data_IF_000697588072
#
_entry.id   IF_000697588072
#
_cell.length_a   1.000
_cell.length_b   1.000
_cell.length_c   1.000
_cell.angle_alpha   90.00
_cell.angle_beta   90.00
_cell.angle_gamma   90.00
#
_symmetry.space_group_name_H-M   'P 1'
#
loop_
_entity.id
_entity.type
_entity.pdbx_description
1 polymer ?
#
# COMPACT_ATOMS: atom_id res chain seq x y z
N UNK A 1 13.63 20.47 11.74
CA UNK A 1 13.10 19.51 11.19
C UNK A 1 12.10 19.96 9.67
N UNK A 2 12.33 20.39 8.75
CA UNK A 2 11.10 20.91 7.79
C UNK A 2 9.88 20.21 7.11
N UNK A 3 10.21 19.04 7.12
CA UNK A 3 9.44 17.74 6.54
C UNK A 3 7.30 18.22 7.23
N UNK A 4 7.18 18.36 6.29
CA UNK A 4 5.61 18.92 6.98
C UNK A 4 4.78 17.15 6.11
N UNK A 5 4.02 16.75 6.65
CA UNK A 5 3.18 16.02 5.75
C UNK A 5 1.42 16.14 5.88
N UNK A 6 0.56 16.80 5.55
CA UNK A 6 -0.43 17.89 5.69
C UNK A 6 -1.62 16.57 5.51
N UNK A 7 -1.83 15.31 5.02
CA UNK A 7 -2.44 14.23 5.13
C UNK A 7 -3.25 13.73 6.26
N UNK A 8 -2.06 13.69 7.07
CA UNK A 8 -2.27 13.45 8.46
C UNK A 8 -1.71 14.73 9.60
N UNK A 9 -2.06 15.78 9.36
CA UNK A 9 -1.19 17.25 10.11
C UNK A 9 -2.66 17.87 10.82
N UNK A 10 -2.45 18.32 11.74
CA UNK A 10 -3.29 19.24 12.55
C UNK A 10 -4.87 19.68 12.16
N UNK A 11 -5.26 19.06 10.54
CA UNK A 11 -7.16 19.88 11.20
C UNK A 11 -7.43 17.85 11.16
N UNK A 12 -6.47 17.04 10.97
CA UNK A 12 -6.83 15.46 11.45
C UNK A 12 -6.99 15.65 13.08
N UNK A 13 -5.97 16.31 13.54
CA UNK A 13 -6.02 16.23 15.04
C UNK A 13 -7.15 16.78 15.60
N UNK A 14 -7.63 18.00 14.96
CA UNK A 14 -8.02 18.97 15.82
C UNK A 14 -10.09 17.74 15.16
N UNK A 15 -10.28 17.31 13.76
CA UNK A 15 -11.11 16.32 13.40
C UNK A 15 -11.01 15.25 14.86
N UNK A 16 -10.33 14.58 15.21
CA UNK A 16 -10.35 14.11 16.84
C UNK A 16 -10.37 14.28 17.50
N UNK A 17 -10.48 15.63 18.08
CA UNK A 17 -10.61 16.42 19.03
C UNK A 17 -12.41 16.60 18.87
N UNK A 18 -13.03 16.62 17.42
CA UNK A 18 -14.61 16.54 17.57
C UNK A 18 -15.15 15.32 17.40
N UNK A 19 -14.80 14.25 16.97
CA UNK A 19 -15.22 12.92 17.07
C UNK A 19 -15.21 12.53 18.67
N UNK A 20 -13.97 12.76 19.20
CA UNK A 20 -14.34 12.44 20.42
C UNK A 20 -15.23 13.29 21.50
N UNK A 21 -15.60 14.47 21.27
CA UNK A 21 -16.60 15.19 21.89
C UNK A 21 -17.57 14.65 21.39
N UNK A 22 -17.93 14.23 20.28
CA UNK A 22 -19.29 13.79 19.90
C UNK A 22 -19.53 12.35 20.75
N UNK A 23 -18.72 11.29 20.93
CA UNK A 23 -18.89 10.40 21.58
C UNK A 23 -18.86 10.23 22.92
N UNK A 24 -18.38 11.48 23.64
CA UNK A 24 -18.78 12.07 24.91
C UNK A 24 -20.35 12.74 24.89
N UNK A 25 -20.97 13.11 23.89
CA UNK A 25 -22.23 13.25 24.06
C UNK A 25 -22.37 14.91 24.07
N UNK A 26 -21.19 15.51 24.06
CA UNK A 26 -20.93 16.95 23.61
C UNK A 26 -21.69 17.46 22.44
N UNK A 27 -22.35 18.93 22.80
CA UNK A 27 -23.29 19.21 21.42
C UNK A 27 -22.21 19.89 20.30
N UNK A 28 -22.35 19.63 19.46
CA UNK A 28 -22.00 20.31 18.01
C UNK A 28 -22.35 20.47 16.93
N UNK A 29 -22.51 21.73 16.09
CA UNK A 29 -23.27 22.04 15.07
C UNK A 29 -23.56 20.55 14.02
N UNK A 30 -23.38 19.41 14.52
CA UNK A 30 -22.96 18.14 13.68
C UNK A 30 -22.88 17.12 13.75
N UNK A 31 -23.79 16.45 13.63
CA UNK A 31 -23.53 14.51 14.49
C UNK A 31 -22.34 13.78 14.50
N UNK A 32 -21.54 13.44 13.30
CA UNK A 32 -20.39 13.00 12.53
C UNK A 32 -19.30 13.99 11.66
N UNK A 33 -18.53 13.21 12.09
CA UNK A 33 -17.01 13.62 11.70
C UNK A 33 -16.91 12.58 10.23
N UNK A 34 -16.88 12.95 9.08
CA UNK A 34 -16.50 12.46 7.70
C UNK A 34 -15.52 12.56 7.23
N UNK A 35 -14.40 11.64 7.52
CA UNK A 35 -12.91 12.05 6.97
C UNK A 35 -12.65 11.58 5.41
N UNK A 36 -12.88 13.02 5.09
CA UNK A 36 -12.63 13.21 3.48
C UNK A 36 -11.39 13.52 3.28
N UNK A 37 -10.36 13.49 4.12
CA UNK A 37 -8.63 14.23 3.62
C UNK A 37 -7.73 12.98 3.00
N UNK A 38 -8.18 11.45 3.59
CA UNK A 38 -7.49 10.38 2.94
C UNK A 38 -8.17 9.26 1.88
N UNK A 39 -7.56 9.00 0.87
CA UNK A 39 -8.10 7.97 0.23
C UNK A 39 -7.97 6.69 1.06
N UNK A 40 -9.37 6.19 1.84
CA UNK A 40 -8.95 4.98 2.45
C UNK A 40 -10.79 4.31 2.24
N UNK A 41 -10.33 3.72 1.14
CA UNK A 41 -11.89 3.45 0.54
C UNK A 41 -12.67 2.68 1.20
N UNK A 42 -12.41 1.60 1.74
CA UNK A 42 -12.51 0.97 2.49
C UNK A 42 -13.30 1.01 4.11
N UNK A 43 -12.98 2.68 4.57
CA UNK A 43 -13.23 2.92 5.74
C UNK A 43 -14.48 3.87 5.34
N UNK A 44 -14.86 4.39 3.98
CA UNK A 44 -15.77 4.96 3.61
C UNK A 44 -16.98 3.30 3.08
N UNK A 45 -16.83 2.53 3.21
CA UNK A 45 -17.68 1.14 2.69
C UNK A 45 -17.30 0.62 1.32
N UNK A 46 -16.68 0.86 0.75
CA UNK A 46 -15.67 0.05 -0.35
C UNK A 46 -16.01 -1.42 0.44
N UNK A 47 -16.66 -2.45 -0.37
CA UNK A 47 -16.50 -3.72 0.15
C UNK A 47 -14.93 -4.52 -0.75
N UNK A 48 -14.48 -5.31 0.22
CA UNK A 48 -13.29 -5.74 -0.19
C UNK A 48 -13.62 -6.84 -1.52
N UNK A 49 -12.68 -6.72 -2.11
CA UNK A 49 -13.04 -8.12 -3.06
C UNK A 49 -13.15 -9.52 -2.43
N UNK A 50 -13.76 -10.66 -2.70
CA UNK A 50 -14.04 -11.89 -2.53
C UNK A 50 -12.48 -12.32 -2.38
N UNK A 51 -12.25 -13.16 -3.88
CA UNK A 51 -11.44 -13.97 -3.92
C UNK A 51 -9.91 -13.21 -3.71
N UNK A 52 -9.38 -12.18 -3.27
CA UNK A 52 -8.24 -11.38 -2.53
C UNK A 52 -8.60 -11.94 -0.88
N UNK A 53 -9.64 -11.94 -0.20
CA UNK A 53 -9.87 -12.49 0.92
C UNK A 53 -9.68 -13.82 1.13
N UNK A 54 -10.41 -14.51 0.44
CA UNK A 54 -10.36 -15.97 0.32
C UNK A 54 -9.04 -16.88 0.22
N UNK A 55 -8.35 -16.01 -1.20
CA UNK A 55 -6.72 -16.62 -0.92
C UNK A 55 -5.95 -16.32 0.22
N UNK A 56 -6.33 -15.38 0.69
CA UNK A 56 -5.46 -14.76 1.91
C UNK A 56 -6.00 -15.69 2.80
N UNK A 57 -6.62 -16.24 3.14
CA UNK A 57 -7.41 -16.43 4.35
C UNK A 57 -7.08 -17.99 4.21
N UNK A 58 -7.04 -18.51 2.85
CA UNK A 58 -6.83 -20.31 2.36
C UNK A 58 -4.81 -20.28 2.71
N UNK A 59 -3.23 -19.57 2.39
CA UNK A 59 -2.78 -18.70 2.41
C UNK A 59 -2.08 -18.95 3.96
N UNK A 60 -2.82 -18.31 4.85
CA UNK A 60 -2.56 -17.55 6.03
C UNK A 60 -3.15 -19.01 6.91
N UNK A 61 -3.81 -19.48 7.09
CA UNK A 61 -4.46 -20.86 7.86
C UNK A 61 -4.84 -22.28 6.98
N UNK A 62 -3.46 -22.56 6.16
CA UNK A 62 -3.77 -23.91 4.96
C UNK A 62 -4.66 -25.02 5.59
N UNK A 63 -4.81 -25.55 6.40
CA UNK A 63 -5.46 -26.55 7.37
C UNK A 63 -6.72 -26.29 6.94
N UNK A 64 -7.24 -25.46 6.35
CA UNK A 64 -9.12 -25.02 5.83
C UNK A 64 -8.75 -25.89 4.23
N UNK A 65 -7.46 -25.80 3.72
CA UNK A 65 -8.20 -26.57 2.43
C UNK A 65 -7.83 -27.94 2.49
N UNK A 66 -7.77 -28.90 4.31
CA UNK A 66 -7.98 -30.23 4.31
C UNK A 66 -9.24 -30.18 4.77
N UNK A 67 -10.19 -29.40 5.07
CA UNK A 67 -11.99 -29.26 5.49
C UNK A 67 -12.48 -30.10 4.53
N UNK A 68 -13.00 -30.75 5.13
CA UNK A 68 -14.30 -31.79 3.57
C UNK A 68 -15.08 -30.90 3.00
N UNK A 69 -15.55 -29.87 3.60
CA UNK A 69 -16.64 -28.76 2.99
C UNK A 69 -15.68 -27.40 2.15
N UNK A 70 -14.37 -27.49 2.09
CA UNK A 70 -13.74 -26.26 2.06
C UNK A 70 -14.48 -26.17 0.35
N UNK A 71 -14.60 -27.03 -0.60
CA UNK A 71 -15.29 -26.33 -2.00
C UNK A 71 -16.61 -25.83 -1.99
N UNK A 72 -17.12 -25.44 -0.54
CA UNK A 72 -18.46 -25.30 -0.46
C UNK A 72 -18.45 -24.13 0.23
N UNK A 73 -17.09 -23.79 0.82
CA UNK A 73 -17.30 -22.29 1.49
C UNK A 73 -16.13 -21.46 0.66
N UNK A 74 -15.40 -21.73 -0.29
CA UNK A 74 -14.10 -21.03 -0.74
C UNK A 74 -14.43 -21.57 -2.68
N UNK A 75 -13.68 -20.21 -3.47
CA UNK A 75 -14.61 -20.88 -4.93
C UNK A 75 -13.32 -21.71 -5.34
N UNK A 76 -13.57 -22.36 -6.31
CA UNK A 76 -12.39 -23.26 -6.73
C UNK A 76 -11.09 -22.72 -7.22
N UNK A 77 -11.33 -21.49 -8.00
CA UNK A 77 -9.92 -20.83 -8.27
C UNK A 77 -9.61 -19.91 -7.08
N UNK A 78 -10.00 -20.04 -6.17
CA UNK A 78 -9.20 -19.36 -5.16
C UNK A 78 -8.74 -20.34 -4.09
N UNK A 79 -8.77 -21.69 -4.22
CA UNK A 79 -8.14 -22.45 -3.65
C UNK A 79 -7.54 -22.96 -4.48
N UNK A 80 -7.38 -22.80 -5.57
CA UNK A 80 -6.60 -23.17 -6.90
C UNK A 80 -5.21 -22.80 -6.41
N UNK A 81 -5.69 -21.63 -6.46
CA UNK A 81 -4.46 -19.91 -6.33
C UNK A 81 -4.17 -20.04 -4.98
N UNK A 82 -4.72 -20.49 -4.15
CA UNK A 82 -3.59 -20.78 -2.63
C UNK A 82 -2.95 -21.90 -2.78
N UNK A 83 -2.96 -23.06 -3.25
CA UNK A 83 -2.77 -24.07 -3.43
C UNK A 83 -1.43 -24.02 -4.25
N UNK A 84 -1.19 -22.94 -5.43
CA UNK A 84 0.03 -22.59 -5.96
C UNK A 84 0.79 -22.09 -5.27
N UNK A 85 0.44 -20.64 -4.51
CA UNK A 85 1.38 -20.24 -3.82
C UNK A 85 1.94 -20.71 -2.63
N UNK A 86 1.15 -21.61 -1.48
CA UNK A 86 1.67 -22.70 -1.21
C UNK A 86 2.69 -23.54 -1.63
N UNK A 87 2.98 -24.25 -2.75
CA UNK A 87 3.61 -24.95 -3.45
C UNK A 87 5.02 -24.15 -3.46
N UNK A 88 5.10 -23.40 -3.65
CA UNK A 88 6.21 -22.07 -3.59
C UNK A 88 6.47 -21.43 -2.73
N UNK A 89 6.07 -21.62 -1.41
CA UNK A 89 6.35 -21.14 -0.06
C UNK A 89 7.08 -22.12 0.62
N UNK A 90 8.29 -22.18 0.93
CA UNK A 90 8.70 -22.85 2.18
C UNK A 90 8.43 -22.30 3.23
N UNK A 91 7.90 -22.96 4.02
CA UNK A 91 7.75 -22.41 5.45
C UNK A 91 6.54 -21.65 5.76
N UNK A 92 5.55 -21.55 4.46
CA UNK A 92 4.28 -20.69 4.68
C UNK A 92 4.39 -19.19 4.34
N UNK A 93 3.50 -18.20 5.00
CA UNK A 93 3.20 -17.26 4.69
C UNK A 93 4.11 -16.64 5.65
N UNK A 94 4.42 -16.59 7.34
CA UNK A 94 5.26 -16.81 8.07
C UNK A 94 6.78 -16.25 7.59
N UNK A 95 7.09 -17.46 7.03
CA UNK A 95 8.49 -17.08 6.74
C UNK A 95 9.34 -15.92 6.09
N UNK A 96 10.75 -15.57 6.45
CA UNK A 96 11.05 -14.39 5.69
C UNK A 96 11.32 -14.78 4.11
N UNK A 97 10.48 -14.27 3.01
CA UNK A 97 11.21 -14.07 1.61
C UNK A 97 12.70 -13.35 1.11
N UNK A 98 12.75 -13.41 0.26
CA UNK A 98 13.96 -12.85 -0.63
C UNK A 98 13.91 -11.46 -0.52
N UNK A 99 14.84 -10.44 -0.69
CA UNK A 99 14.64 -9.02 0.22
C UNK A 99 14.45 -8.26 -0.94
N UNK A 100 13.93 -9.23 -2.33
CA UNK A 100 13.20 -8.56 -3.51
C UNK A 100 12.21 -8.76 -2.80
N UNK A 101 11.64 -9.54 -2.14
CA UNK A 101 9.85 -10.53 -2.23
C UNK A 101 9.79 -11.49 -3.03
N UNK A 102 8.63 -12.02 -2.36
CA UNK A 102 8.63 -13.60 -2.64
C UNK A 102 8.67 -13.78 -4.21
N UNK A 103 9.25 -15.18 -5.01
CA UNK A 103 9.64 -14.96 -6.43
C UNK A 103 8.62 -15.10 -7.29
N UNK A 104 7.45 -16.07 -6.97
CA UNK A 104 6.29 -16.54 -7.96
C UNK A 104 5.12 -15.24 -8.04
N UNK A 105 5.11 -14.57 -6.92
CA UNK A 105 4.39 -12.97 -6.94
C UNK A 105 5.34 -11.65 -7.26
N UNK A 106 7.03 -11.61 -7.64
CA UNK A 106 7.39 -10.95 -8.66
C UNK A 106 6.97 -11.83 -10.11
N UNK A 107 7.07 -12.84 -10.78
CA UNK A 107 6.47 -13.55 -11.60
C UNK A 107 5.20 -13.29 -12.44
N UNK A 108 4.38 -13.00 -11.00
CA UNK A 108 2.83 -12.62 -12.06
C UNK A 108 2.86 -10.84 -11.58
N UNK A 109 3.49 -10.43 -10.89
CA UNK A 109 3.88 -8.64 -11.27
C UNK A 109 4.24 -8.45 -12.87
N UNK A 110 5.75 -8.95 -13.33
CA UNK A 110 5.98 -9.06 -13.95
C UNK A 110 5.16 -9.25 -15.57
N UNK A 111 4.15 -11.05 -15.54
CA UNK A 111 3.53 -10.84 -16.51
C UNK A 111 2.93 -10.10 -16.53
N UNK A 112 1.82 -9.50 -15.52
CA UNK A 112 1.02 -8.24 -15.37
C UNK A 112 1.47 -7.27 -16.26
N UNK A 113 2.40 -6.76 -15.80
CA UNK A 113 3.32 -5.56 -16.57
C UNK A 113 3.57 -5.85 -17.91
N UNK A 114 3.79 -7.04 -18.23
CA UNK A 114 4.10 -7.66 -19.84
C UNK A 114 2.86 -7.78 -21.02
N UNK A 115 1.52 -8.15 -20.15
CA UNK A 115 0.31 -8.10 -21.01
C UNK A 115 -0.40 -6.95 -20.73
N UNK A 116 0.31 -5.92 -19.68
CA UNK A 116 -0.83 -4.40 -19.89
C UNK A 116 0.09 -3.47 -21.02
N UNK A 117 1.29 -3.81 -21.14
CA UNK A 117 1.96 -2.63 -21.81
C UNK A 117 2.23 -3.13 -23.50
N UNK A 118 2.31 -4.53 -23.74
CA UNK A 118 2.42 -5.61 -24.87
C UNK A 118 4.43 -5.13 -24.78
N UNK A 119 5.10 -5.23 -23.73
CA UNK A 119 6.25 -5.32 -23.88
C UNK A 119 6.84 -5.95 -22.74
N UNK A 120 8.09 -7.10 -22.72
CA UNK A 120 8.58 -7.93 -21.46
C UNK A 120 8.86 -6.46 -20.51
N UNK A 121 8.84 -7.62 -19.52
CA UNK A 121 9.22 -7.17 -18.50
C UNK A 121 10.00 -8.28 -16.94
N UNK A 122 10.91 -8.11 -16.69
CA UNK A 122 11.57 -8.90 -16.07
C UNK A 122 11.47 -9.04 -14.72
N UNK A 123 11.27 -10.13 -13.46
CA UNK A 123 10.72 -10.45 -12.15
C UNK A 123 12.16 -9.63 -11.55
N UNK A 124 13.36 -10.35 -11.67
CA UNK A 124 14.37 -9.73 -11.26
C UNK A 124 14.27 -7.91 -10.85
N UNK A 125 13.71 -7.16 -12.00
CA UNK A 125 13.79 -5.59 -11.50
C UNK A 125 12.51 -5.41 -10.92
N UNK A 126 11.80 -6.64 -10.39
CA UNK A 126 10.37 -6.19 -9.56
C UNK A 126 10.76 -6.16 -8.01
N UNK A 127 10.84 -5.65 -7.02
CA UNK A 127 11.04 -5.19 -5.68
C UNK A 127 9.56 -5.19 -5.32
N UNK A 128 9.07 -5.74 -4.30
CA UNK A 128 8.22 -5.91 -3.45
C UNK A 128 8.39 -4.83 -2.13
N UNK A 129 7.25 -4.08 -1.65
CA UNK A 129 7.45 -3.17 -0.96
C UNK A 129 6.20 -3.45 -0.21
N UNK A 130 5.96 -2.42 1.51
CA UNK A 130 5.13 -2.63 2.41
C UNK A 130 4.27 -0.96 1.62
N UNK A 131 3.45 -1.45 0.47
CA UNK A 131 3.27 -0.49 -0.16
C UNK A 131 3.77 0.13 -0.97
N UNK A 132 3.88 1.52 -1.78
CA UNK A 132 4.59 2.63 -2.50
C UNK A 132 5.50 3.11 -2.05
N UNK A 133 5.43 3.85 -0.74
CA UNK A 133 6.12 4.94 0.11
C UNK A 133 7.36 4.25 0.55
N UNK A 134 7.88 3.43 1.13
CA UNK A 134 9.19 2.86 1.19
C UNK A 134 10.31 2.84 0.05
N UNK A 135 9.12 2.50 -1.70
CA UNK A 135 9.88 2.29 -2.41
C UNK A 135 10.50 3.82 -3.27
N UNK A 136 9.75 4.57 -3.08
CA UNK A 136 9.68 6.18 -2.83
C UNK A 136 10.89 6.66 -2.59
N UNK A 137 10.44 6.39 -0.65
CA UNK A 137 11.46 7.10 0.24
C UNK A 137 13.09 6.07 0.16
N UNK A 138 13.32 5.13 -0.50
CA UNK A 138 14.48 4.51 -0.87
C UNK A 138 14.89 4.91 -2.04
N UNK A 139 14.47 5.56 -3.28
CA UNK A 139 14.72 5.56 -4.25
C UNK A 139 15.23 7.41 -3.97
N UNK A 140 14.51 8.41 -2.87
CA UNK A 140 14.94 9.65 -2.90
C UNK A 140 16.44 9.54 -2.29
N UNK A 141 16.07 8.29 -0.90
CA UNK A 141 17.48 8.62 -0.29
C UNK A 141 18.81 8.36 -0.60
N UNK A 142 18.65 7.27 -2.16
CA UNK A 142 19.23 6.77 -2.76
C UNK A 142 20.08 7.94 -3.34
N UNK A 143 19.72 8.77 -4.35
CA UNK A 143 19.22 9.69 -5.33
C UNK A 143 20.22 11.16 -4.66
N UNK A 144 19.55 11.26 -3.40
CA UNK A 144 19.96 12.46 -2.86
C UNK A 144 21.85 12.06 -1.90
N UNK A 145 22.64 13.27 -2.62
CA UNK A 145 23.96 12.88 -1.20
C UNK A 145 23.94 14.68 -0.54
N UNK A 146 23.35 15.45 -1.53
CA UNK A 146 23.81 17.05 -0.58
C UNK A 146 22.46 17.89 -0.85
N UNK A 147 22.74 18.90 -0.19
CA UNK A 147 21.23 19.89 -0.44
C UNK A 147 21.23 20.49 -2.06
N UNK A 148 22.31 20.81 -2.95
CA UNK A 148 21.99 20.88 -4.23
C UNK A 148 21.79 19.68 -5.02
N UNK A 149 21.58 18.87 -4.78
CA UNK A 149 20.55 17.69 -5.51
C UNK A 149 19.05 17.58 -5.57
N UNK A 150 18.77 17.93 -6.62
CA UNK A 150 17.42 18.46 -6.70
C UNK A 150 16.59 17.68 -7.34
N UNK A 151 15.15 17.12 -7.25
CA UNK A 151 14.07 16.29 -7.70
C UNK A 151 12.93 17.57 -8.08
N UNK A 152 12.31 16.96 -9.27
CA UNK A 152 11.40 17.54 -9.84
C UNK A 152 9.80 17.25 -9.45
N UNK A 153 8.96 17.91 -9.05
CA UNK A 153 7.88 17.45 -8.49
C UNK A 153 6.85 18.28 -9.34
N UNK A 154 5.46 17.81 -9.34
CA UNK A 154 4.95 18.64 -10.12
C UNK A 154 3.91 19.24 -9.05
N UNK A 155 3.38 20.26 -9.47
CA UNK A 155 2.47 21.52 -8.69
C UNK A 155 1.04 21.35 -8.53
N UNK A 156 -0.31 20.75 -8.21
CA UNK A 156 0.10 20.14 -6.69
C UNK A 156 0.60 18.97 -6.79
N UNK A 157 1.39 18.03 -5.59
CA UNK A 157 1.64 16.51 -5.59
C UNK A 157 0.65 16.50 -4.11
N UNK A 158 0.95 15.03 -4.04
CA UNK A 158 1.07 14.09 -3.08
C UNK A 158 2.66 14.46 -1.82
N UNK A 159 2.25 14.82 -1.10
CA UNK A 159 2.78 15.40 -0.05
C UNK A 159 4.03 14.44 0.39
N UNK A 160 3.90 12.88 0.24
CA UNK A 160 4.93 11.92 0.24
C UNK A 160 6.69 12.50 -0.39
N UNK A 161 6.17 13.08 -1.25
CA UNK A 161 7.70 13.42 -2.27
C UNK A 161 8.49 14.96 -1.34
N UNK A 162 7.43 15.68 -1.16
CA UNK A 162 8.11 16.91 -0.42
C UNK A 162 8.46 16.26 0.85
N UNK A 163 7.60 15.64 1.51
CA UNK A 163 7.93 15.51 2.74
C UNK A 163 9.64 14.08 2.26
N UNK A 164 9.28 13.32 1.92
CA UNK A 164 10.74 12.54 1.83
C UNK A 164 12.25 13.85 1.47
N UNK A 165 12.40 14.43 0.61
CA UNK A 165 13.06 15.21 0.01
C UNK A 165 13.56 15.83 1.10
N UNK A 166 12.73 17.10 2.17
CA UNK A 166 13.24 17.27 3.14
C UNK A 166 14.02 16.95 4.02
N UNK A 167 13.21 15.67 4.20
CA UNK A 167 13.55 14.45 5.53
C UNK A 167 15.23 14.03 5.00
N UNK A 168 15.92 13.52 3.50
CA UNK A 168 16.97 13.77 3.32
C UNK A 168 17.71 14.50 2.92
N UNK A 169 17.05 16.05 3.44
CA UNK A 169 18.34 17.01 2.67
C UNK A 169 18.69 17.61 1.35
N UNK A 170 17.93 17.09 0.51
CA UNK A 170 17.95 17.50 -0.75
C UNK A 170 16.65 19.13 -1.06
N UNK A 171 16.52 19.55 -2.43
CA UNK A 171 16.07 20.71 -2.88
C UNK A 171 14.62 20.33 -3.75
N UNK A 172 13.65 20.84 -4.31
CA UNK A 172 12.58 20.16 -4.39
C UNK A 172 12.43 21.36 -5.87
N UNK A 173 12.33 21.15 -6.77
CA UNK A 173 12.03 21.98 -8.36
C UNK A 173 10.88 21.64 -8.46
N UNK A 174 9.74 22.49 -8.46
CA UNK A 174 8.71 22.50 -8.34
C UNK A 174 8.53 22.78 -10.07
N UNK A 175 7.85 21.90 -10.88
CA UNK A 175 7.19 22.62 -12.36
C UNK A 175 5.46 21.91 -12.11
N UNK A 176 5.05 23.21 -12.51
CA UNK A 176 3.09 23.55 -12.97
C UNK A 176 2.30 23.00 -13.78
N UNK A 177 1.41 22.00 -13.43
CA UNK A 177 0.81 21.28 -14.02
C UNK A 177 -0.23 22.60 -14.56
N UNK A 178 -0.55 22.05 -16.17
CA UNK A 178 -1.61 23.21 -16.92
C UNK A 178 -3.15 22.28 -16.42
#
# INVERSE_FOLDING_TARGET
MQAQYAVRGELVQRAMVHQKALQAGEARPFDKIVFCNIGNPHELGQKPITFFREVLALVDHPELLKHPRVGELFAEDAIARAKAYLSTLPGGTGAYSASQGIEVVREEVAAFMSKRDGVPANAADVFLTDGASPAVQMLIRSLIRQHSDALMIPIPQYPLYSASIALYGGSLVGYYLN
#
